data_IF_183877277576
#
_entry.id   IF_183877277576
#
_cell.length_a   1.000
_cell.length_b   1.000
_cell.length_c   1.000
_cell.angle_alpha   90.00
_cell.angle_beta   90.00
_cell.angle_gamma   90.00
#
_symmetry.space_group_name_H-M   'P 1'
#
loop_
_entity.id
_entity.type
_entity.pdbx_description
1 polymer ?
#
# COMPACT_ATOMS: atom_id res chain seq x y z
N UNK A 1 -1.07 -13.02 5.34
CA UNK A 1 -0.86 -13.79 4.01
C UNK A 1 -0.34 -12.58 2.85
N UNK A 2 -1.15 -11.84 2.71
CA UNK A 2 -1.35 -10.25 1.81
C UNK A 2 0.13 -9.63 2.38
N UNK A 3 0.48 -9.96 3.47
CA UNK A 3 1.77 -8.78 4.14
C UNK A 3 3.06 -9.39 3.62
N UNK A 4 2.71 -10.69 3.70
CA UNK A 4 4.36 -11.45 2.88
C UNK A 4 4.45 -11.17 1.10
N UNK A 5 3.27 -11.08 1.04
CA UNK A 5 3.32 -10.25 -0.62
C UNK A 5 3.62 -9.14 -0.99
N UNK A 6 3.05 -8.21 -0.29
CA UNK A 6 3.18 -6.75 0.09
C UNK A 6 4.54 -6.58 0.20
N UNK A 7 5.19 -7.26 1.38
CA UNK A 7 6.76 -7.40 1.90
C UNK A 7 7.99 -7.51 0.82
N UNK A 8 7.46 -8.53 0.27
CA UNK A 8 8.11 -9.29 -0.90
C UNK A 8 8.55 -7.91 -2.31
N UNK A 9 7.52 -7.13 -2.40
CA UNK A 9 7.63 -6.49 -3.42
C UNK A 9 8.37 -4.68 -3.02
N UNK A 10 7.68 -4.90 -1.74
CA UNK A 10 8.29 -3.42 -1.61
C UNK A 10 9.49 -3.46 -1.58
N UNK A 11 10.32 -4.10 -0.80
CA UNK A 11 11.38 -4.59 -0.72
C UNK A 11 12.49 -4.15 -2.06
N UNK A 12 11.98 -4.53 -3.15
CA UNK A 12 12.78 -4.16 -4.38
C UNK A 12 12.52 -2.73 -4.89
N UNK A 13 11.58 -2.20 -4.09
CA UNK A 13 11.77 -0.47 -4.07
C UNK A 13 12.49 0.09 -3.80
N UNK A 14 13.25 -0.43 -2.71
CA UNK A 14 14.61 0.18 -1.68
C UNK A 14 15.57 0.56 -3.00
N UNK A 15 15.71 0.14 -3.67
CA UNK A 15 17.09 0.71 -4.55
C UNK A 15 16.22 1.32 -5.76
N UNK A 16 14.85 1.49 -5.75
CA UNK A 16 14.71 2.90 -6.93
C UNK A 16 15.18 4.22 -5.87
N UNK A 17 14.90 4.30 -4.64
CA UNK A 17 15.12 5.75 -3.94
C UNK A 17 14.85 5.39 -2.63
N UNK A 18 15.81 6.21 -1.81
CA UNK A 18 15.58 6.50 -0.18
C UNK A 18 14.70 6.60 0.49
N UNK A 19 13.25 7.11 -0.59
CA UNK A 19 12.18 7.26 0.21
C UNK A 19 11.72 6.01 0.86
N UNK A 20 10.76 5.67 1.52
CA UNK A 20 10.34 4.75 2.80
C UNK A 20 8.42 4.09 1.47
N UNK A 21 8.82 3.31 1.39
CA UNK A 21 7.50 2.89 1.01
C UNK A 21 6.76 1.56 1.99
N UNK A 22 5.52 1.68 2.38
CA UNK A 22 5.03 0.92 2.68
C UNK A 22 3.18 0.56 2.55
N UNK A 23 2.77 -0.29 3.49
CA UNK A 23 1.12 -0.52 3.17
C UNK A 23 0.69 -0.82 4.84
N UNK A 24 -0.96 0.20 4.88
CA UNK A 24 -1.67 0.30 5.70
C UNK A 24 -2.82 -0.40 5.35
N UNK A 25 -3.25 -1.00 6.65
CA UNK A 25 -4.71 -2.02 6.27
C UNK A 25 -5.83 -0.33 6.89
N UNK A 26 -6.81 -1.00 6.92
CA UNK A 26 -8.12 -0.09 7.07
C UNK A 26 -8.26 1.05 8.55
N UNK A 27 -7.80 0.38 9.39
CA UNK A 27 -7.30 1.08 10.56
C UNK A 27 -5.80 1.75 10.72
N UNK A 28 -4.97 1.54 9.92
CA UNK A 28 -3.93 2.47 9.89
C UNK A 28 -3.02 1.73 10.25
N UNK A 29 -3.03 0.55 10.50
CA UNK A 29 -2.02 -0.24 11.20
C UNK A 29 -0.85 -0.28 9.32
N UNK A 30 0.23 -0.22 10.08
CA UNK A 30 1.65 -0.58 9.03
C UNK A 30 1.88 -1.88 9.28
N UNK A 31 1.56 -2.13 7.92
CA UNK A 31 1.40 -4.24 7.86
C UNK A 31 2.70 -4.03 7.42
N UNK A 32 2.87 -3.66 5.71
CA UNK A 32 4.60 -3.62 5.53
C UNK A 32 4.76 -2.53 5.11
N UNK A 33 6.23 -2.91 5.53
CA UNK A 33 7.41 -1.19 5.31
C UNK A 33 8.63 -1.44 4.62
N UNK A 34 9.10 -0.51 4.06
CA UNK A 34 10.54 -0.51 3.83
C UNK A 34 11.11 -0.62 4.85
N UNK A 35 10.92 0.75 5.83
CA UNK A 35 11.53 0.71 6.94
C UNK A 35 11.10 -0.21 8.42
N UNK A 36 11.41 -1.15 8.69
CA UNK A 36 11.51 -1.94 9.52
C UNK A 36 10.71 -1.19 10.98
N UNK A 37 11.49 -0.10 11.35
CA UNK A 37 10.92 0.71 12.61
C UNK A 37 9.81 0.98 12.80
N UNK A 38 8.78 1.53 11.57
CA UNK A 38 7.65 1.69 11.02
C UNK A 38 6.54 0.57 11.42
N UNK A 39 6.79 -0.53 11.16
CA UNK A 39 5.95 -1.82 11.14
C UNK A 39 4.65 -1.86 12.69
N UNK A 40 3.79 -1.75 12.09
CA UNK A 40 3.04 -1.86 13.54
C UNK A 40 2.53 -0.71 14.32
N UNK A 41 2.86 0.61 13.76
CA UNK A 41 2.45 1.69 13.77
C UNK A 41 1.25 1.95 13.57
N UNK A 42 0.29 2.84 13.99
CA UNK A 42 -1.14 2.70 13.68
C UNK A 42 -1.35 4.46 13.17
N UNK A 43 -1.58 4.70 11.70
CA UNK A 43 -2.06 5.73 11.62
C UNK A 43 -3.69 6.10 11.07
N UNK A 44 -4.28 6.52 12.40
CA UNK A 44 -5.30 6.41 12.36
C UNK A 44 -6.76 7.33 11.27
N UNK A 45 -5.71 8.59 11.57
CA UNK A 45 -6.12 9.81 10.83
C UNK A 45 -5.71 9.59 9.71
N UNK A 46 -4.57 9.21 8.96
CA UNK A 46 -4.47 8.82 7.94
C UNK A 46 -5.27 7.94 7.41
N UNK A 47 -5.59 6.70 7.77
CA UNK A 47 -6.81 5.51 7.24
C UNK A 47 -8.09 6.62 7.12
N UNK A 48 -8.43 7.26 7.92
CA UNK A 48 -10.13 7.86 7.70
C UNK A 48 -9.88 9.01 5.88
N UNK A 49 -8.52 9.86 6.04
CA UNK A 49 -8.41 10.50 4.82
C UNK A 49 -8.38 9.61 3.81
N UNK A 50 -7.79 8.49 3.99
CA UNK A 50 -7.84 7.57 2.43
C UNK A 50 -9.27 7.01 2.34
N UNK A 51 -9.79 6.66 3.17
CA UNK A 51 -11.69 6.41 3.13
C UNK A 51 -12.19 7.17 2.38
N UNK A 52 -11.85 8.40 2.95
CA UNK A 52 -12.85 9.29 2.12
C UNK A 52 -12.33 9.62 0.70
N UNK A 53 -11.51 9.19 0.28
CA UNK A 53 -10.80 10.13 -1.56
C UNK A 53 -10.08 8.43 -1.62
N UNK A 54 -11.47 7.82 -2.21
CA UNK A 54 -10.61 6.17 -2.58
C UNK A 54 -10.40 6.16 -3.72
N UNK A 55 -10.93 7.53 -4.62
CA UNK A 55 -10.50 7.62 -6.27
C UNK A 55 -8.98 8.49 -6.61
N UNK A 56 -8.55 8.83 -5.56
CA UNK A 56 -7.79 9.78 -5.75
C UNK A 56 -6.28 9.62 -4.66
N UNK A 57 -5.36 10.15 -5.44
CA UNK A 57 -4.03 10.03 -3.85
C UNK A 57 -4.44 11.26 -3.25
N UNK A 58 -3.63 11.41 -1.62
CA UNK A 58 -3.63 11.73 -0.77
C UNK A 58 -2.92 11.81 -0.13
N UNK A 59 -2.59 13.30 0.52
CA UNK A 59 -1.22 13.50 1.32
C UNK A 59 -1.72 13.91 2.89
N UNK A 60 -0.98 13.27 3.98
CA UNK A 60 -1.20 13.14 5.10
C UNK A 60 0.01 13.34 5.64
N UNK A 61 0.16 13.93 6.53
CA UNK A 61 1.78 14.05 7.81
C UNK A 61 3.07 13.45 6.81
N UNK A 62 3.13 14.46 5.73
CA UNK A 62 3.96 14.21 4.98
C UNK A 62 4.13 12.95 4.29
N UNK A 63 3.31 12.42 3.79
CA UNK A 63 3.05 11.18 3.41
C UNK A 63 2.05 11.24 2.37
N UNK A 64 2.29 10.08 1.13
CA UNK A 64 1.58 10.06 0.00
C UNK A 64 0.75 9.25 0.40
N UNK A 65 -0.51 8.95 0.18
CA UNK A 65 -1.35 7.30 0.34
C UNK A 65 -2.03 7.16 -1.02
N UNK A 66 -2.43 6.17 -1.71
CA UNK A 66 -3.49 5.83 -2.83
C UNK A 66 -3.71 4.58 -2.15
N UNK A 67 -5.42 4.06 -2.26
CA UNK A 67 -6.18 3.65 -1.88
C UNK A 67 -5.90 2.41 -2.77
N UNK A 68 -6.12 1.02 -2.21
CA UNK A 68 -6.25 -0.44 -2.68
C UNK A 68 -7.45 -0.70 -2.39
N UNK A 69 -8.33 -1.27 -3.52
CA UNK A 69 -10.00 -1.47 -3.34
C UNK A 69 -10.22 -2.77 -3.83
N UNK A 70 -10.73 -3.49 -3.19
CA UNK A 70 -11.24 -4.94 -3.86
C UNK A 70 -12.21 -4.94 -5.12
N UNK A 71 -12.58 -5.92 -5.37
CA UNK A 71 -13.54 -5.52 -6.56
C UNK A 71 -14.79 -5.66 -6.22
N UNK A 72 -14.77 -5.16 -4.83
CA UNK A 72 -16.79 -4.18 -4.67
C UNK A 72 -16.71 -3.09 -4.27
N UNK A 73 -15.43 -2.46 -4.57
CA UNK A 73 -14.97 -0.75 -4.07
C UNK A 73 -14.91 -0.69 -2.42
N UNK A 74 -14.75 -1.96 -1.92
CA UNK A 74 -14.35 -1.39 -0.56
C UNK A 74 -12.66 -1.43 -0.34
N UNK A 75 -12.65 -0.09 0.66
CA UNK A 75 -11.09 0.01 0.68
C UNK A 75 -10.61 -1.28 1.46
N UNK A 76 -9.28 -1.71 1.14
CA UNK A 76 -8.87 -2.88 2.02
C UNK A 76 -7.40 -2.50 2.33
N UNK A 77 -6.48 -1.96 1.90
CA UNK A 77 -5.26 -1.30 2.45
C UNK A 77 -4.93 -0.08 1.15
N UNK A 78 -3.74 0.44 2.01
CA UNK A 78 -3.22 1.79 1.36
C UNK A 78 -2.02 1.69 0.97
N UNK A 79 -1.30 2.18 -0.22
CA UNK A 79 0.48 2.48 -0.74
C UNK A 79 0.45 3.38 0.03
N UNK A 80 1.55 3.77 0.94
CA UNK A 80 1.85 5.07 1.30
C UNK A 80 3.31 5.18 0.59
N UNK A 81 3.95 6.20 -0.01
CA UNK A 81 5.63 6.84 0.18
C UNK A 81 5.89 7.85 1.22
N UNK A 82 7.02 7.93 1.56
CA UNK A 82 7.40 9.40 2.82
C UNK A 82 7.25 10.61 1.67
N UNK A 83 6.76 12.05 1.89
CA UNK A 83 7.03 12.90 1.20
C UNK A 83 5.72 13.21 0.48
N UNK A 84 5.09 14.64 0.37
CA UNK A 84 4.20 14.75 -0.09
C UNK A 84 4.29 15.93 -1.73
N UNK A 85 5.56 15.83 -2.11
CA UNK A 85 5.92 16.36 -3.85
C UNK A 85 5.63 15.29 -4.70
N UNK A 86 5.90 16.14 -6.03
CA UNK A 86 5.04 15.05 -6.80
C UNK A 86 5.86 14.02 -7.49
N UNK A 87 7.31 13.88 -6.57
CA UNK A 87 8.03 12.52 -6.69
C UNK A 87 7.41 11.44 -6.04
N UNK A 88 6.68 12.29 -4.61
CA UNK A 88 6.19 10.87 -3.78
C UNK A 88 4.90 10.62 -4.77
N UNK A 89 4.04 11.36 -5.28
CA UNK A 89 2.84 10.86 -6.19
C UNK A 89 3.27 10.14 -7.17
N UNK A 90 4.40 10.15 -8.13
CA UNK A 90 4.84 9.28 -9.19
C UNK A 90 4.98 8.00 -8.55
N UNK A 91 6.17 7.60 -7.12
CA UNK A 91 6.64 6.90 -6.38
C UNK A 91 5.38 5.88 -6.21
N UNK A 92 4.59 6.63 -5.67
CA UNK A 92 3.14 5.95 -4.18
C UNK A 92 2.66 5.62 -5.70
N UNK A 93 2.42 5.96 -6.86
CA UNK A 93 1.94 5.27 -8.10
C UNK A 93 2.30 4.47 -8.38
N UNK A 94 3.66 4.09 -8.58
CA UNK A 94 4.09 2.98 -8.95
C UNK A 94 4.61 1.75 -8.24
N UNK A 95 4.49 2.08 -7.01
CA UNK A 95 4.25 0.66 -5.99
C UNK A 95 2.78 0.74 -5.69
N UNK A 96 1.71 1.35 -6.02
CA UNK A 96 0.42 1.07 -6.22
C UNK A 96 0.28 0.05 -7.55
N UNK A 97 0.67 0.44 -8.11
CA UNK A 97 0.67 -0.61 -9.67
C UNK A 97 1.10 -1.82 -9.37
N UNK A 98 2.45 -1.68 -8.86
CA UNK A 98 2.94 -2.68 -8.20
C UNK A 98 2.28 -4.53 -7.48
N UNK A 99 2.10 -3.22 -5.93
CA UNK A 99 1.47 -4.08 -5.03
C UNK A 99 -0.33 -4.65 -5.39
N UNK A 100 -1.13 -4.03 -5.81
CA UNK A 100 -1.92 -3.97 -6.65
C UNK A 100 -2.09 -5.24 -7.66
N UNK A 101 -1.01 -5.20 -8.64
CA UNK A 101 -0.75 -6.65 -9.41
C UNK A 101 -0.33 -8.03 -8.91
N UNK A 102 0.60 -7.47 -7.49
CA UNK A 102 1.13 -8.71 -7.14
C UNK A 102 -0.03 -9.23 -6.29
N UNK A 103 -0.98 -7.98 -5.53
CA UNK A 103 -2.32 -8.93 -4.68
C UNK A 103 -2.96 -9.84 -5.80
N UNK A 104 -3.70 -8.98 -7.22
CA UNK A 104 -4.27 -9.32 -7.91
C UNK A 104 -4.16 -11.04 -8.33
N UNK A 105 -2.54 -10.96 -8.85
CA UNK A 105 -2.17 -12.01 -8.74
C UNK A 105 -2.17 -13.16 -8.02
N UNK A 106 -1.82 -12.88 -6.63
CA UNK A 106 -1.57 -14.06 -5.95
C UNK A 106 -3.30 -14.67 -5.35
N UNK A 107 -4.20 -13.52 -5.69
CA UNK A 107 -5.68 -13.98 -5.32
C UNK A 107 -5.86 -14.95 -6.35
N UNK A 108 -5.77 -14.74 -7.29
CA UNK A 108 -6.05 -15.34 -8.98
C UNK A 108 -5.87 -17.31 -8.46
N UNK A 109 -4.07 -16.87 -8.08
CA UNK A 109 -3.28 -18.12 -8.21
C UNK A 109 -4.13 -19.25 -6.84
N UNK A 110 -4.09 -18.11 -5.71
CA UNK A 110 -4.74 -19.19 -4.47
C UNK A 110 -6.34 -19.65 -4.94
N UNK A 111 -7.34 -18.78 -5.73
CA UNK A 111 -8.62 -19.06 -6.10
C UNK A 111 -8.86 -20.43 -7.26
N UNK A 112 -7.70 -20.42 -7.99
CA UNK A 112 -7.53 -21.55 -8.85
C UNK A 112 -7.16 -22.88 -7.81
N UNK A 113 -6.09 -22.85 -6.92
CA UNK A 113 -5.82 -23.67 -5.89
C UNK A 113 -6.89 -24.17 -5.27
N UNK A 114 -7.85 -23.75 -5.33
CA UNK A 114 -9.29 -24.02 -4.87
C UNK A 114 -10.13 -25.28 -5.24
N UNK A 115 -9.70 -24.84 -6.62
CA UNK A 115 -10.62 -25.92 -7.65
C UNK A 115 -9.94 -27.12 -8.30
N UNK A 116 -8.75 -27.48 -7.53
CA UNK A 116 -8.18 -28.33 -7.84
C UNK A 116 -8.34 -29.44 -6.75
#
# INVERSE_FOLDING_TARGET
MSNSVFQSVIVQLKDVTDRVFGVIDTEGCVVSCTDMSMLGERWSDAALKVANSLDSIVTFNQKTFKAMVNSSNFFEYAVFCTGDDELARGYCTMAYVALNDAKVFYEEKHDRGTFV
#
